data_IF_338346999586
#
_entry.id   IF_338346999586
#
_cell.length_a   1.000
_cell.length_b   1.000
_cell.length_c   1.000
_cell.angle_alpha   90.00
_cell.angle_beta   90.00
_cell.angle_gamma   90.00
#
_symmetry.space_group_name_H-M   'P 1'
#
loop_
_entity.id
_entity.type
_entity.pdbx_description
1 polymer ?
#
# COMPACT_ATOMS: atom_id res chain seq x y z
N UNK A 1 -8.15 -25.47 -2.69
CA UNK A 1 -7.26 -24.45 -1.76
C UNK A 1 -8.00 -23.58 -1.48
N UNK A 2 -8.29 -22.44 -0.66
CA UNK A 2 -9.53 -20.88 -0.65
C UNK A 2 -8.58 -20.07 -1.76
N UNK A 3 -9.06 -19.42 -2.46
CA UNK A 3 -8.44 -18.38 -3.22
C UNK A 3 -8.87 -17.58 -1.98
N UNK A 4 -7.66 -16.66 -1.67
CA UNK A 4 -7.34 -16.18 -0.32
C UNK A 4 -7.34 -14.16 -1.12
N UNK A 5 -7.38 -13.65 0.28
CA UNK A 5 -6.63 -12.48 -0.20
C UNK A 5 -5.74 -12.52 0.78
N UNK A 6 -4.75 -11.16 0.01
CA UNK A 6 -3.10 -11.03 0.69
C UNK A 6 -3.75 -11.21 2.44
N UNK A 7 -2.33 -11.40 2.67
CA UNK A 7 -2.38 -11.45 4.53
C UNK A 7 -2.53 -9.72 4.81
N UNK A 8 -1.07 -9.06 4.08
CA UNK A 8 -1.68 -7.77 4.17
C UNK A 8 -1.31 -6.71 2.98
N UNK A 9 -1.69 -5.64 3.20
CA UNK A 9 -1.38 -4.51 2.86
C UNK A 9 -0.34 -3.51 3.03
N UNK A 10 0.07 -3.11 2.11
CA UNK A 10 1.55 -2.01 2.54
C UNK A 10 1.32 -0.81 1.57
N UNK A 11 1.41 0.46 2.51
CA UNK A 11 0.59 1.48 1.64
C UNK A 11 2.08 2.00 1.77
N UNK A 12 2.91 3.21 0.79
CA UNK A 12 3.57 4.03 0.59
C UNK A 12 2.48 5.35 1.17
N UNK A 13 2.69 6.51 1.66
CA UNK A 13 2.45 7.16 1.74
C UNK A 13 2.12 8.81 0.61
N UNK A 14 3.02 9.44 0.65
CA UNK A 14 2.95 10.65 -0.01
C UNK A 14 2.94 10.16 -1.78
N UNK A 15 2.26 10.74 -2.29
CA UNK A 15 1.43 10.54 -4.31
C UNK A 15 0.66 9.03 -3.82
N UNK A 16 0.38 8.16 -2.95
CA UNK A 16 -0.13 7.29 -2.65
C UNK A 16 -1.75 7.49 -2.11
N UNK A 17 -1.43 7.60 -0.11
CA UNK A 17 -2.75 7.86 0.61
C UNK A 17 -2.61 9.84 0.50
N UNK A 18 -2.02 10.09 0.45
CA UNK A 18 -2.10 11.87 0.43
C UNK A 18 -1.17 12.10 -0.97
N UNK A 19 -1.24 13.35 -1.29
CA UNK A 19 -0.38 14.16 -1.91
C UNK A 19 1.01 14.66 -1.61
N UNK A 20 0.39 15.04 -0.26
CA UNK A 20 2.02 15.63 0.64
C UNK A 20 1.78 15.39 2.38
N UNK A 21 2.93 14.95 3.00
CA UNK A 21 2.38 15.43 4.25
C UNK A 21 1.68 16.70 4.62
N UNK A 22 0.85 16.53 5.59
CA UNK A 22 -0.10 17.46 6.18
C UNK A 22 -1.35 18.24 5.10
N UNK A 23 -1.44 17.19 4.04
CA UNK A 23 -2.57 17.48 3.30
C UNK A 23 -3.87 16.67 3.33
N UNK A 24 -4.76 16.44 2.88
CA UNK A 24 -5.99 15.65 3.08
C UNK A 24 -5.50 14.45 2.41
N UNK A 25 -6.14 13.35 2.82
CA UNK A 25 -6.04 12.15 1.63
C UNK A 25 -7.04 12.31 0.71
N UNK A 26 -6.31 11.15 -0.57
CA UNK A 26 -6.87 11.54 -1.51
C UNK A 26 -8.52 10.88 -1.33
N UNK A 27 -9.30 10.95 -2.77
CA UNK A 27 -10.95 10.37 -2.24
C UNK A 27 -10.68 8.94 -2.42
N UNK A 28 -11.75 8.53 -1.43
CA UNK A 28 -11.93 7.05 -0.97
C UNK A 28 -10.64 5.87 -0.26
N UNK A 29 -9.43 6.83 0.11
CA UNK A 29 -8.45 6.39 0.56
C UNK A 29 -8.78 5.18 1.79
N UNK A 30 -9.55 6.58 2.79
CA UNK A 30 -9.86 6.11 4.05
C UNK A 30 -10.36 5.16 4.04
N UNK A 31 -11.60 5.14 3.43
CA UNK A 31 -13.37 3.87 3.07
C UNK A 31 -12.61 2.91 2.71
N UNK A 32 -11.86 2.96 2.03
CA UNK A 32 -11.88 1.47 1.65
C UNK A 32 -10.28 0.62 2.32
N UNK A 33 -9.43 1.61 3.14
CA UNK A 33 -8.85 0.42 3.99
C UNK A 33 -9.44 0.48 5.43
N UNK A 34 -10.76 1.45 5.50
CA UNK A 34 -11.48 0.69 6.32
C UNK A 34 -12.03 -0.22 6.36
N UNK A 35 -12.88 -0.60 5.07
CA UNK A 35 -13.10 -1.41 4.61
C UNK A 35 -12.72 -2.85 4.72
N UNK A 36 -10.95 -2.73 4.09
CA UNK A 36 -10.00 -3.77 4.16
C UNK A 36 -9.83 -4.39 5.58
N UNK A 37 -10.04 -3.53 6.67
CA UNK A 37 -9.91 -3.60 8.23
C UNK A 37 -10.72 -4.40 8.74
N UNK A 38 -12.09 -3.95 8.31
CA UNK A 38 -13.27 -4.34 8.42
C UNK A 38 -13.24 -6.16 8.15
N UNK A 39 -12.53 -5.68 7.09
CA UNK A 39 -12.64 -7.45 6.61
C UNK A 39 -11.63 -8.07 7.12
N UNK A 40 -10.60 -8.06 8.32
CA UNK A 40 -9.82 -8.70 8.55
C UNK A 40 -8.01 -8.42 8.12
N UNK A 41 -8.04 -7.81 7.10
CA UNK A 41 -7.11 -7.46 6.07
C UNK A 41 -5.99 -6.45 7.26
N UNK A 42 -4.43 -7.12 6.75
CA UNK A 42 -3.95 -6.23 7.96
C UNK A 42 -3.37 -4.95 6.86
N UNK A 43 -3.14 -3.35 7.55
CA UNK A 43 -3.23 -2.90 6.43
C UNK A 43 -1.62 -1.75 7.42
N UNK A 44 -0.42 -1.86 6.59
CA UNK A 44 0.54 -1.12 7.18
C UNK A 44 1.67 0.24 6.40
N UNK A 45 1.24 1.47 7.44
CA UNK A 45 2.18 2.15 6.48
C UNK A 45 3.30 2.35 6.79
N UNK A 46 4.44 2.30 5.19
CA UNK A 46 5.27 2.03 4.85
C UNK A 46 5.98 3.26 3.99
N UNK A 47 6.79 4.22 4.80
CA UNK A 47 6.87 5.57 4.15
C UNK A 47 8.50 6.29 4.36
N UNK A 48 8.98 6.49 2.97
CA UNK A 48 10.20 7.01 2.81
C UNK A 48 10.19 8.33 3.77
N UNK A 49 10.39 7.93 4.99
CA UNK A 49 10.31 9.34 6.27
C UNK A 49 10.89 9.14 7.22
N UNK A 50 11.23 10.16 8.15
CA UNK A 50 11.33 9.27 9.27
C UNK A 50 9.85 9.17 10.58
N UNK A 51 10.39 8.52 11.44
CA UNK A 51 8.88 7.93 12.21
C UNK A 51 8.37 8.73 12.86
N UNK A 52 8.55 9.74 13.66
CA UNK A 52 7.66 10.57 14.32
C UNK A 52 6.83 11.11 13.13
N UNK A 53 7.48 11.45 12.12
CA UNK A 53 6.68 12.20 10.93
C UNK A 53 5.41 11.38 10.51
N UNK A 54 5.85 10.32 10.01
CA UNK A 54 4.74 9.65 9.43
C UNK A 54 3.77 9.03 10.30
N UNK A 55 4.21 9.22 11.83
CA UNK A 55 3.47 8.71 13.14
C UNK A 55 2.39 9.65 12.90
N UNK A 56 2.66 10.95 13.07
CA UNK A 56 2.27 12.47 13.14
C UNK A 56 1.17 12.16 12.01
N UNK A 57 1.42 11.95 10.67
CA UNK A 57 0.96 12.23 9.77
C UNK A 57 -0.75 11.09 9.60
N UNK A 58 -0.17 9.98 9.81
CA UNK A 58 -0.67 8.87 9.71
C UNK A 58 -2.18 9.35 10.84
N UNK A 59 -1.64 9.75 12.07
CA UNK A 59 -2.49 9.88 13.07
C UNK A 59 -3.61 11.22 13.03
N UNK A 60 -3.06 12.40 12.39
CA UNK A 60 -3.90 13.27 11.52
C UNK A 60 -5.35 12.81 10.63
N UNK A 61 -4.73 12.16 9.70
CA UNK A 61 -5.46 11.73 8.87
C UNK A 61 -6.64 10.50 9.35
N UNK A 62 -6.56 9.79 10.65
CA UNK A 62 -6.99 8.64 10.94
C UNK A 62 -7.27 7.64 10.24
N UNK A 63 -6.53 7.32 9.11
CA UNK A 63 -5.95 6.34 8.61
C UNK A 63 -5.78 5.28 9.54
N UNK A 64 -6.84 4.21 9.76
CA UNK A 64 -6.73 2.62 10.32
C UNK A 64 -5.67 1.97 9.96
N UNK A 65 -4.90 1.71 10.49
CA UNK A 65 -3.83 0.78 10.33
C UNK A 65 -3.11 -0.18 11.69
N UNK A 66 -2.49 -1.07 11.29
CA UNK A 66 -1.75 -2.46 12.29
C UNK A 66 -0.12 -1.86 12.69
N UNK A 67 0.13 -0.97 12.03
CA UNK A 67 1.68 -0.23 11.99
C UNK A 67 1.82 0.49 10.70
N UNK A 68 2.87 1.63 11.58
CA UNK A 68 3.44 2.86 10.91
C UNK A 68 5.02 2.64 11.13
N UNK A 69 5.29 2.70 9.50
CA UNK A 69 6.64 2.76 10.13
C UNK A 69 7.30 3.73 8.81
N UNK A 70 8.60 4.63 9.27
CA UNK A 70 9.27 5.41 8.80
C UNK A 70 10.70 4.85 8.36
N UNK A 71 10.77 4.53 7.30
CA UNK A 71 12.50 4.15 7.05
C UNK A 71 13.01 5.24 5.81
N UNK A 72 14.57 4.40 5.68
CA UNK A 72 15.38 5.48 4.35
C UNK A 72 15.22 4.49 3.17
N UNK A 73 15.07 2.78 3.84
CA UNK A 73 14.92 1.73 2.70
C UNK A 73 13.44 0.71 2.84
N UNK A 74 12.66 0.45 1.98
CA UNK A 74 10.88 -0.43 2.36
C UNK A 74 11.65 -1.75 2.39
N UNK A 75 12.48 -1.89 1.40
CA UNK A 75 12.71 -3.11 1.42
C UNK A 75 13.02 -4.07 2.64
N UNK A 76 13.88 -4.20 3.51
CA UNK A 76 13.72 -4.69 4.74
C UNK A 76 12.34 -4.93 5.77
N UNK A 77 11.74 -4.00 5.75
CA UNK A 77 10.27 -3.97 6.46
C UNK A 77 9.35 -4.36 5.77
N UNK A 78 9.00 -4.36 4.51
CA UNK A 78 8.31 -5.56 3.43
C UNK A 78 8.81 -6.81 3.90
N UNK A 79 10.10 -7.42 3.62
CA UNK A 79 10.60 -8.70 3.99
C UNK A 79 10.51 -9.37 5.32
N UNK A 80 10.59 -8.27 6.52
CA UNK A 80 9.64 -8.64 7.58
C UNK A 80 8.31 -9.10 7.75
N UNK A 81 7.18 -8.03 7.28
CA UNK A 81 6.34 -7.70 7.26
C UNK A 81 6.03 -9.96 6.84
N UNK A 82 6.62 -10.01 5.39
CA UNK A 82 6.26 -11.00 4.56
C UNK A 82 6.65 -12.13 4.84
N UNK A 83 7.63 -12.31 6.24
CA UNK A 83 7.87 -13.49 7.42
C UNK A 83 7.17 -13.81 7.95
N UNK A 84 6.37 -13.12 8.66
CA UNK A 84 6.01 -12.52 9.76
C UNK A 84 4.32 -13.05 9.18
N UNK A 85 3.86 -12.44 8.59
CA UNK A 85 2.97 -12.33 8.36
C UNK A 85 1.72 -13.42 6.83
N UNK A 86 2.95 -13.44 5.93
CA UNK A 86 2.94 -14.16 4.63
C UNK A 86 2.86 -13.29 3.66
N UNK A 87 2.53 -13.66 2.18
CA UNK A 87 2.44 -13.09 1.18
C UNK A 87 1.47 -11.79 1.06
N UNK A 88 1.61 -10.69 0.67
CA UNK A 88 1.35 -8.78 1.13
C UNK A 88 1.26 -8.37 -0.23
N UNK A 89 0.76 -6.81 -0.55
CA UNK A 89 0.91 -6.08 -1.61
C UNK A 89 1.29 -4.97 -1.32
N UNK A 90 2.10 -4.07 -2.22
CA UNK A 90 2.45 -3.02 -2.33
C UNK A 90 1.64 -1.97 -2.70
N UNK A 91 1.31 -0.79 -2.30
CA UNK A 91 0.50 0.21 -2.80
C UNK A 91 1.96 1.46 -3.07
N UNK A 92 2.06 2.10 -4.39
CA UNK A 92 3.19 3.72 -4.32
C UNK A 92 3.11 3.70 -5.78
N UNK A 93 3.44 4.99 -5.63
CA UNK A 93 3.46 5.98 -6.81
C UNK A 93 4.78 5.88 -7.54
N UNK A 94 5.80 5.75 -6.32
CA UNK A 94 7.75 5.90 -6.95
C UNK A 94 8.01 4.60 -7.18
N UNK A 95 8.73 4.75 -8.63
CA UNK A 95 9.84 3.51 -8.46
C UNK A 95 10.90 3.00 -7.60
N UNK A 96 11.07 3.87 -6.64
CA UNK A 96 11.74 3.50 -5.35
C UNK A 96 11.24 2.02 -4.58
N UNK A 97 9.35 2.31 -4.74
CA UNK A 97 8.54 1.33 -3.99
C UNK A 97 8.07 -0.21 -4.94
N UNK A 98 8.14 0.12 -6.46
CA UNK A 98 8.42 -1.09 -7.26
C UNK A 98 9.86 -1.96 -6.70
N UNK A 99 11.14 -1.34 -6.85
CA UNK A 99 11.79 -1.88 -6.58
C UNK A 99 11.99 -2.68 -4.99
N UNK A 100 11.41 -1.98 -4.11
CA UNK A 100 10.99 -2.47 -2.55
C UNK A 100 9.95 -3.66 -2.42
N UNK A 101 9.39 -3.59 -3.35
CA UNK A 101 8.53 -4.43 -3.94
C UNK A 101 9.11 -5.94 -4.43
N UNK A 102 9.55 -5.67 -5.62
CA UNK A 102 10.33 -6.73 -5.73
C UNK A 102 11.40 -7.06 -4.94
N UNK A 103 12.19 -6.43 -4.28
CA UNK A 103 13.23 -6.91 -3.08
C UNK A 103 12.57 -7.66 -2.08
N UNK A 104 10.56 -7.49 -1.78
CA UNK A 104 10.14 -8.37 -0.94
C UNK A 104 10.04 -9.21 -1.91
N UNK A 105 9.45 -9.76 -3.12
CA UNK A 105 8.86 -10.68 -4.02
C UNK A 105 7.43 -10.94 -3.80
N UNK A 106 6.77 -9.50 -3.66
CA UNK A 106 5.87 -9.12 -3.61
C UNK A 106 4.85 -7.69 -4.22
N UNK A 107 3.62 -8.27 -5.22
CA UNK A 107 3.05 -7.62 -5.80
C UNK A 107 2.84 -6.38 -5.97
N UNK A 108 2.97 -5.30 -6.97
CA UNK A 108 3.13 -3.72 -6.70
C UNK A 108 1.64 -3.16 -7.39
N UNK A 109 1.05 -2.36 -7.01
CA UNK A 109 -0.09 -1.54 -7.41
C UNK A 109 0.37 -0.39 -7.66
N UNK A 110 0.62 0.42 -8.36
CA UNK A 110 1.31 1.65 -8.79
C UNK A 110 0.23 2.73 -8.19
N UNK A 111 0.48 3.68 -7.92
CA UNK A 111 -0.38 5.12 -8.04
C UNK A 111 -0.20 5.93 -9.03
N UNK A 112 -1.27 6.33 -9.94
CA UNK A 112 -1.47 7.13 -10.87
C UNK A 112 -1.77 8.29 -10.33
N UNK A 113 -2.24 8.78 -9.66
CA UNK A 113 -3.43 9.91 -9.26
C UNK A 113 -3.11 11.28 -9.44
N UNK A 114 -1.73 11.47 -9.15
CA UNK A 114 -1.27 12.73 -9.75
C UNK A 114 -0.70 12.67 -11.37
N UNK A 115 -0.81 12.10 -12.37
CA UNK A 115 -0.34 11.65 -13.67
C UNK A 115 1.13 11.32 -13.66
N UNK A 116 1.62 10.31 -12.97
CA UNK A 116 2.47 9.33 -12.89
C UNK A 116 2.42 8.58 -14.01
N UNK A 117 3.62 8.59 -15.14
CA UNK A 117 3.85 7.60 -15.96
C UNK A 117 3.69 6.15 -15.62
N UNK A 118 2.89 5.41 -15.92
CA UNK A 118 2.77 4.04 -15.82
C UNK A 118 4.52 3.09 -15.87
N UNK A 119 4.68 2.68 -14.91
CA UNK A 119 5.93 1.72 -15.00
C UNK A 119 5.51 0.17 -15.42
N UNK A 120 6.31 0.09 -16.27
CA UNK A 120 5.91 -1.62 -17.38
C UNK A 120 5.77 -2.81 -16.45
N UNK A 121 6.80 -2.69 -15.26
CA UNK A 121 6.89 -3.69 -14.26
C UNK A 121 5.67 -4.01 -12.99
N UNK A 122 5.01 -2.85 -13.16
CA UNK A 122 3.69 -2.54 -11.81
C UNK A 122 2.55 -3.66 -12.53
N UNK A 123 2.24 -4.53 -11.24
CA UNK A 123 1.15 -5.60 -11.27
C UNK A 123 -0.37 -5.37 -12.20
N UNK A 124 -0.25 -4.20 -11.10
CA UNK A 124 -1.63 -3.09 -11.74
C UNK A 124 -1.07 -1.18 -11.09
N UNK A 125 -2.14 -0.76 -12.19
CA UNK A 125 -1.80 0.74 -11.94
C UNK A 125 -3.53 1.18 -11.91
N UNK A 126 -3.59 2.49 -10.84
CA UNK A 126 -5.10 2.52 -10.52
C UNK A 126 -4.82 4.28 -10.66
N UNK A 127 -5.60 4.98 -10.99
CA UNK A 127 -6.19 6.57 -10.98
C UNK A 127 -6.85 6.98 -10.15
N UNK A 128 -7.95 6.31 -9.49
CA UNK A 128 -8.14 6.53 -8.47
C UNK A 128 -8.58 5.18 -7.17
N UNK A 129 -8.92 5.34 -5.87
CA UNK A 129 -8.70 4.51 -4.95
C UNK A 129 -9.69 3.86 -4.94
N UNK A 130 -10.69 3.89 -5.91
CA UNK A 130 -12.35 3.19 -6.20
C UNK A 130 -11.64 1.89 -6.87
N UNK A 131 -10.10 2.16 -7.90
CA UNK A 131 -9.79 1.17 -8.43
C UNK A 131 -8.99 -0.21 -7.93
N UNK A 132 -8.66 0.37 -6.43
CA UNK A 132 -7.40 -0.82 -5.90
C UNK A 132 -8.62 -1.90 -5.33
N UNK A 133 -9.42 -1.58 -4.78
CA UNK A 133 -10.08 -3.11 -4.66
C UNK A 133 -10.17 -4.08 -5.76
N UNK A 134 -10.51 -3.16 -6.96
CA UNK A 134 -11.00 -4.32 -8.58
C UNK A 134 -9.72 -4.94 -8.54
N UNK A 135 -8.18 -3.95 -8.40
CA UNK A 135 -6.80 -5.09 -8.91
C UNK A 135 -6.30 -5.85 -7.84
N UNK A 136 -6.68 -5.58 -6.57
CA UNK A 136 -6.42 -6.58 -5.61
C UNK A 136 -7.02 -7.83 -5.51
N UNK A 137 -8.09 -7.69 -5.88
CA UNK A 137 -9.04 -8.99 -6.30
C UNK A 137 -8.89 -9.50 -7.71
N UNK A 138 -8.14 -8.74 -8.60
CA UNK A 138 -8.17 -9.98 -10.30
C UNK A 138 -6.84 -10.57 -9.38
N UNK A 139 -5.93 -10.09 -8.88
CA UNK A 139 -4.62 -10.88 -8.72
C UNK A 139 -4.83 -11.66 -7.23
N UNK A 140 -5.99 -11.76 -6.51
CA UNK A 140 -6.13 -12.83 -5.64
C UNK A 140 -7.01 -13.80 -5.54
N UNK A 141 -8.33 -13.57 -6.45
CA UNK A 141 -9.37 -14.21 -6.83
C UNK A 141 -9.58 -14.84 -7.79
N UNK A 142 -8.76 -14.91 -8.59
CA UNK A 142 -8.26 -15.89 -9.57
C UNK A 142 -8.24 -17.51 -8.75
N UNK A 143 -9.26 -18.12 -8.70
CA UNK A 143 -9.40 -19.71 -8.96
C UNK A 143 -10.41 -19.75 -10.16
N UNK A 144 -10.49 -20.42 -11.13
CA UNK A 144 -12.07 -21.58 -11.80
C UNK A 144 -12.57 -22.22 -10.71
#
# INVERSE_FOLDING_TARGET
MAGGKPAFVALDWNGTVVPFFGLEPYLGALEIVADWRSQDLLVFVVSRAGQKTIERDVERTGLLNDGVFGCADKGPILQDLCARYGDGILLGDHPTDLRAACTAGIPFLQAGLEGQPRLSEADGYYREWGEVQLLVEALWGSTP
#
